data_IF_808075510777
#
_entry.id   IF_808075510777
#
_cell.length_a   1.000
_cell.length_b   1.000
_cell.length_c   1.000
_cell.angle_alpha   90.00
_cell.angle_beta   90.00
_cell.angle_gamma   90.00
#
_symmetry.space_group_name_H-M   'P 1'
#
loop_
_entity.id
_entity.type
_entity.pdbx_description
1 polymer ?
#
# COMPACT_ATOMS: atom_id res chain seq x y z
N UNK A 1 7.23 6.34 0.24
CA UNK A 1 6.74 5.85 -0.46
C UNK A 1 6.84 5.66 -2.23
N UNK A 2 7.68 5.81 -2.32
CA UNK A 2 8.51 5.40 -3.60
C UNK A 2 8.89 3.91 -3.64
N UNK A 3 8.76 3.00 -2.67
CA UNK A 3 9.12 1.71 -2.84
C UNK A 3 8.21 0.83 -2.45
N UNK A 4 7.01 0.87 -1.57
CA UNK A 4 6.12 0.60 -1.33
C UNK A 4 4.75 0.50 -1.96
N UNK A 5 4.44 1.56 -2.07
CA UNK A 5 3.42 2.59 -3.16
C UNK A 5 2.94 1.73 -4.57
N UNK A 6 4.58 1.57 -5.08
CA UNK A 6 4.89 0.93 -6.45
C UNK A 6 4.31 -0.54 -6.24
N UNK A 7 3.90 -1.38 -5.46
CA UNK A 7 3.07 -2.07 -5.35
C UNK A 7 1.89 -2.21 -4.63
N UNK A 8 1.74 -1.30 -4.15
CA UNK A 8 0.80 -1.17 -3.38
C UNK A 8 -0.23 0.07 -3.45
N UNK A 9 -0.51 0.49 -4.76
CA UNK A 9 -1.24 1.81 -4.58
C UNK A 9 -2.73 1.24 -5.77
N UNK A 10 -2.45 0.01 -5.96
CA UNK A 10 -3.50 0.02 -7.19
C UNK A 10 -4.80 -0.91 -6.37
N UNK A 11 -6.09 -1.13 -6.69
CA UNK A 11 -6.88 -1.82 -5.76
C UNK A 11 -6.41 -3.38 -5.87
N UNK A 12 -5.60 -3.68 -7.30
CA UNK A 12 -5.31 -5.12 -7.46
C UNK A 12 -3.93 -5.36 -6.38
N UNK A 13 -3.46 -4.49 -5.81
CA UNK A 13 -2.41 -4.74 -5.05
C UNK A 13 -2.12 -6.12 -3.80
N UNK A 14 -1.38 -6.48 -3.78
CA UNK A 14 -0.91 -7.81 -3.10
C UNK A 14 -1.15 -7.86 -1.85
N UNK A 15 -2.12 -8.80 -1.69
CA UNK A 15 -3.32 -8.59 -0.24
C UNK A 15 -4.14 -7.59 -0.32
N UNK A 16 -4.68 -7.32 -1.23
CA UNK A 16 -5.38 -6.07 -1.34
C UNK A 16 -4.74 -4.67 -0.44
N UNK A 17 -3.56 -4.75 -0.18
CA UNK A 17 -3.07 -3.72 0.69
C UNK A 17 -2.66 -2.55 0.25
N UNK A 18 -3.59 -1.46 0.32
CA UNK A 18 -3.49 0.06 -0.31
C UNK A 18 -2.70 1.12 0.81
N UNK A 19 -1.51 0.91 0.49
CA UNK A 19 -0.68 1.98 1.06
C UNK A 19 -0.53 3.66 0.63
N UNK A 20 -1.17 3.99 -0.87
CA UNK A 20 -1.53 5.04 -1.26
C UNK A 20 -1.85 6.02 -0.23
N UNK A 21 -2.80 5.64 0.76
CA UNK A 21 -3.78 6.76 1.86
C UNK A 21 -4.13 5.99 3.20
N UNK A 22 -3.76 7.08 3.59
CA UNK A 22 -3.83 6.25 5.42
C UNK A 22 -5.33 5.84 5.00
N UNK A 23 -6.54 5.84 4.63
CA UNK A 23 -7.61 4.99 4.76
C UNK A 23 -7.27 3.58 4.55
N UNK A 24 -6.54 3.48 3.43
CA UNK A 24 -6.12 1.89 2.79
C UNK A 24 -5.47 1.34 3.64
N UNK A 25 -4.42 1.73 4.48
CA UNK A 25 -3.41 1.24 5.45
C UNK A 25 -4.74 1.03 6.68
N UNK A 26 -5.53 2.07 7.23
CA UNK A 26 -6.82 1.82 8.23
C UNK A 26 -7.92 0.69 7.69
N UNK A 27 -8.02 0.66 6.10
CA UNK A 27 -8.83 -0.68 5.95
C UNK A 27 -7.94 -2.24 6.38
N UNK A 28 -6.58 -2.28 6.25
CA UNK A 28 -6.01 -3.37 5.82
C UNK A 28 -5.73 -4.12 4.81
N UNK A 29 -5.49 -5.56 5.00
CA UNK A 29 -5.06 -6.38 4.11
C UNK A 29 -6.20 -7.60 4.09
N UNK A 30 -6.46 -8.34 2.38
CA UNK A 30 -7.27 -9.31 2.65
C UNK A 30 -6.42 -10.33 2.31
N UNK A 31 -7.17 -11.52 2.52
CA UNK A 31 -6.41 -13.06 1.74
C UNK A 31 -6.86 -13.16 0.08
N UNK A 32 -8.40 -12.60 -0.13
CA UNK A 32 -8.57 -13.26 -1.02
C UNK A 32 -7.89 -12.01 -2.24
N UNK A 33 -7.59 -13.07 -3.44
CA UNK A 33 -6.83 -12.49 -4.26
C UNK A 33 -7.86 -12.02 -5.18
N UNK A 34 -8.02 -10.60 -5.74
CA UNK A 34 -8.58 -10.17 -6.81
C UNK A 34 -8.33 -10.43 -7.79
N UNK A 35 -7.09 -10.73 -8.13
CA UNK A 35 -6.57 -11.54 -9.82
C UNK A 35 -5.86 -12.29 -9.46
N UNK A 36 -6.25 -13.52 -10.13
CA UNK A 36 -5.98 -14.85 -9.87
C UNK A 36 -5.71 -15.04 -11.68
N UNK A 37 -4.10 -14.68 -12.45
CA UNK A 37 -4.00 -15.30 -13.90
C UNK A 37 -4.71 -16.79 -14.70
N UNK A 38 -4.97 -17.57 -13.43
CA UNK A 38 -5.77 -18.56 -14.00
C UNK A 38 -7.29 -18.77 -13.67
N UNK A 39 -7.62 -17.34 -13.49
CA UNK A 39 -8.87 -17.51 -13.09
C UNK A 39 -9.87 -16.68 -14.45
N UNK A 40 -11.25 -17.00 -14.64
CA UNK A 40 -11.98 -16.38 -15.35
C UNK A 40 -12.56 -15.32 -14.54
N UNK A 41 -12.97 -15.55 -13.26
CA UNK A 41 -13.68 -14.86 -12.39
C UNK A 41 -12.61 -14.13 -11.56
N UNK A 42 -12.36 -12.89 -11.51
CA UNK A 42 -11.91 -12.19 -10.17
C UNK A 42 -12.68 -11.64 -8.81
N UNK A 43 -12.52 -11.79 -8.06
CA UNK A 43 -13.09 -11.50 -6.85
C UNK A 43 -13.34 -9.97 -6.90
N UNK A 44 -14.77 -9.28 -7.04
CA UNK A 44 -15.18 -8.08 -6.92
C UNK A 44 -14.29 -7.39 -6.29
N UNK A 45 -13.07 -5.79 -6.66
CA UNK A 45 -11.92 -4.77 -6.40
C UNK A 45 -13.16 -4.52 -5.34
N UNK A 46 -12.37 -4.17 -4.04
CA UNK A 46 -12.86 -3.95 -3.16
C UNK A 46 -12.56 -2.41 -3.25
N UNK A 47 -13.78 -1.13 -2.64
CA UNK A 47 -13.61 0.21 -3.12
C UNK A 47 -13.69 0.89 -1.75
N UNK A 48 -12.87 1.58 -1.74
CA UNK A 48 -12.20 2.14 -0.23
C UNK A 48 -13.54 3.57 -0.61
N UNK A 49 -13.51 4.03 0.43
CA UNK A 49 -14.65 4.80 0.76
C UNK A 49 -16.21 4.59 0.05
N UNK A 50 -16.50 3.55 -0.40
CA UNK A 50 -17.28 3.12 -1.16
C UNK A 50 -17.84 1.98 -0.14
N UNK A 51 -17.59 0.79 -0.31
CA UNK A 51 -17.84 -0.45 0.62
C UNK A 51 -17.89 0.11 1.84
N UNK A 52 -17.05 0.26 2.60
CA UNK A 52 -16.93 0.40 4.08
C UNK A 52 -16.53 1.71 4.48
N UNK A 53 -17.21 3.01 5.18
CA UNK A 53 -16.03 3.78 5.90
C UNK A 53 -15.07 3.60 7.43
N UNK A 54 -15.34 2.43 7.93
CA UNK A 54 -14.52 2.02 8.59
C UNK A 54 -14.23 0.74 9.12
N UNK A 55 -12.75 0.86 10.03
CA UNK A 55 -11.94 -0.40 9.89
C UNK A 55 -12.76 -1.40 10.59
N UNK A 56 -14.12 -1.71 11.28
CA UNK A 56 -14.69 -2.20 12.00
C UNK A 56 -15.77 -2.99 10.92
N UNK A 57 -15.80 -1.80 9.92
CA UNK A 57 -16.79 -2.78 9.02
C UNK A 57 -15.62 -3.67 7.53
N UNK A 58 -14.50 -3.14 7.43
CA UNK A 58 -13.65 -4.11 6.77
C UNK A 58 -12.89 -5.06 7.09
N UNK A 59 -13.75 -5.52 8.63
CA UNK A 59 -13.31 -6.20 9.51
C UNK A 59 -14.05 -7.57 9.14
N UNK A 60 -15.42 -6.82 8.92
CA UNK A 60 -16.58 -8.04 8.97
C UNK A 60 -16.69 -8.42 7.14
N UNK A 61 -15.73 -7.60 6.49
CA UNK A 61 -15.52 -8.22 5.50
C UNK A 61 -14.13 -9.08 4.69
N UNK A 62 -13.52 -9.72 5.91
CA UNK A 62 -12.58 -10.29 6.27
C UNK A 62 -11.10 -9.74 5.85
N UNK A 63 -11.33 -8.63 5.93
CA UNK A 63 -9.60 -7.71 5.92
C UNK A 63 -9.50 -7.63 7.36
N UNK A 64 -8.02 -7.78 7.37
CA UNK A 64 -6.92 -8.20 8.79
C UNK A 64 -6.22 -6.39 9.04
N UNK A 65 -6.55 -6.69 9.99
CA UNK A 65 -5.68 -5.24 10.24
C UNK A 65 -3.73 -5.35 10.05
N UNK A 66 -3.30 -4.16 9.77
CA UNK A 66 -1.76 -4.32 9.50
C UNK A 66 -1.21 -3.32 10.48
N UNK A 67 -1.97 -3.02 11.46
CA UNK A 67 -1.65 -2.17 12.14
C UNK A 67 -2.16 -2.45 13.37
N UNK A 68 -1.79 -1.92 14.52
CA UNK A 68 -2.26 -1.90 16.31
C UNK A 68 -3.32 -1.86 16.19
N UNK A 69 -4.38 -2.52 16.36
CA UNK A 69 -5.55 -1.84 16.89
C UNK A 69 -6.05 -2.50 18.63
N UNK A 70 -4.89 -3.08 19.54
CA UNK A 70 -5.52 -3.30 20.53
C UNK A 70 -4.93 -2.52 21.46
N UNK A 71 -4.00 -2.43 22.77
CA UNK A 71 -3.48 -1.67 23.64
C UNK A 71 -2.31 -0.79 22.95
N UNK A 72 -2.61 0.47 22.58
CA UNK A 72 -2.08 1.40 22.01
C UNK A 72 -0.96 2.17 22.50
N UNK A 73 0.00 1.31 23.35
CA UNK A 73 1.50 1.73 23.98
C UNK A 73 2.14 1.64 22.51
N UNK A 74 3.54 2.58 22.33
CA UNK A 74 4.34 3.10 21.70
C UNK A 74 4.88 1.16 21.12
N UNK A 75 5.19 0.41 22.07
CA UNK A 75 5.90 -0.61 22.02
C UNK A 75 4.92 -1.43 21.34
N UNK A 76 3.68 -1.55 21.76
CA UNK A 76 2.48 -2.37 21.17
C UNK A 76 2.65 -2.27 19.67
N UNK A 77 2.46 -0.61 19.75
CA UNK A 77 2.03 0.10 18.12
C UNK A 77 3.27 -0.40 17.03
N UNK A 78 4.20 -0.97 17.30
CA UNK A 78 5.19 -1.83 16.18
C UNK A 78 5.34 -2.87 16.40
N UNK A 79 5.26 -3.55 17.31
CA UNK A 79 5.25 -5.27 17.71
C UNK A 79 3.78 -6.03 17.09
N UNK A 80 2.68 -5.45 17.17
CA UNK A 80 1.26 -5.38 16.98
C UNK A 80 1.56 -5.58 15.21
N UNK A 81 2.00 -4.54 15.02
CA UNK A 81 1.92 -3.94 13.22
C UNK A 81 2.81 -4.75 12.14
N UNK A 82 2.18 -5.53 11.62
CA UNK A 82 2.45 -6.24 10.47
C UNK A 82 2.77 -5.32 9.61
N UNK A 83 2.80 -4.37 9.34
CA UNK A 83 3.75 -3.62 8.19
C UNK A 83 5.10 -3.24 9.30
N UNK A 84 5.29 -3.02 10.37
CA UNK A 84 6.63 -3.41 10.80
C UNK A 84 7.50 -4.87 10.97
N UNK A 85 6.91 -5.50 11.34
CA UNK A 85 7.04 -7.00 11.01
C UNK A 85 7.88 -7.34 9.40
N UNK A 86 7.21 -6.95 8.77
CA UNK A 86 7.40 -7.56 7.34
C UNK A 86 8.75 -6.95 7.05
N UNK A 87 8.89 -5.62 7.54
CA UNK A 87 10.09 -4.48 7.64
C UNK A 87 10.90 -5.24 8.44
N UNK A 88 11.25 -5.83 9.66
CA UNK A 88 11.80 -6.30 10.33
C UNK A 88 12.36 -7.79 9.73
N UNK A 89 11.43 -8.55 9.14
CA UNK A 89 11.99 -9.69 8.08
C UNK A 89 12.96 -9.71 7.29
N UNK A 90 12.46 -8.41 6.91
CA UNK A 90 13.58 -7.92 5.73
C UNK A 90 14.63 -7.44 6.11
N UNK A 91 14.59 -7.07 7.11
CA UNK A 91 16.04 -6.93 7.78
C UNK A 91 17.51 -7.93 8.17
N UNK A 92 16.61 -8.97 8.11
CA UNK A 92 16.91 -10.84 8.33
C UNK A 92 17.62 -10.36 7.27
N UNK A 93 17.33 -10.20 6.12
CA UNK A 93 18.08 -11.07 4.50
C UNK A 93 17.72 -9.39 3.74
N UNK A 94 18.81 -8.12 4.29
CA UNK A 94 18.62 -6.97 4.00
C UNK A 94 18.48 -7.00 1.92
N UNK A 95 19.84 -8.15 1.63
CA UNK A 95 19.81 -7.73 0.68
C UNK A 95 19.85 -9.63 -0.15
N UNK A 96 18.86 -10.06 -0.68
CA UNK A 96 18.85 -11.01 -1.16
C UNK A 96 20.18 -11.48 -2.22
N UNK A 97 21.22 -12.90 -2.20
CA UNK A 97 22.03 -12.82 -3.49
C UNK A 97 21.29 -13.31 -4.39
N UNK A 98 22.29 -13.69 -5.35
CA UNK A 98 21.72 -13.24 -6.81
C UNK A 98 20.80 -14.75 -6.97
N UNK A 99 21.03 -15.65 -6.29
CA UNK A 99 20.68 -17.12 -5.99
C UNK A 99 19.10 -17.01 -5.44
N UNK A 100 19.02 -16.17 -4.45
CA UNK A 100 18.21 -16.14 -3.83
C UNK A 100 17.20 -15.49 -4.47
N UNK A 101 17.67 -13.99 -5.22
CA UNK A 101 16.72 -13.37 -6.03
C UNK A 101 16.30 -14.01 -6.88
N UNK A 102 17.04 -15.02 -8.14
CA UNK A 102 16.01 -15.57 -9.15
C UNK A 102 15.39 -16.90 -8.48
N UNK A 103 15.27 -17.50 -7.80
CA UNK A 103 14.22 -18.26 -6.96
C UNK A 103 13.07 -17.49 -6.51
N UNK A 104 12.85 -16.17 -6.69
CA UNK A 104 11.13 -15.35 -6.12
C UNK A 104 10.92 -15.89 -7.46
N UNK A 105 9.73 -15.85 -7.25
CA UNK A 105 8.35 -16.32 -8.30
C UNK A 105 7.67 -15.05 -7.88
N UNK A 106 8.03 -14.28 -8.94
CA UNK A 106 7.42 -13.23 -9.22
C UNK A 106 5.80 -13.04 -10.62
N UNK A 107 5.83 -14.37 -10.80
CA UNK A 107 4.83 -14.79 -11.81
C UNK A 107 3.34 -13.99 -11.16
N UNK A 108 2.56 -13.51 -12.07
CA UNK A 108 1.11 -12.98 -11.76
C UNK A 108 -0.07 -14.11 -11.09
N UNK A 109 0.76 -15.80 -11.28
CA UNK A 109 -0.31 -16.46 -11.14
C UNK A 109 0.06 -17.23 -9.70
N UNK A 110 0.81 -16.65 -9.14
CA UNK A 110 1.56 -17.09 -7.76
C UNK A 110 0.69 -17.12 -6.75
N UNK A 111 0.27 -18.23 -5.81
CA UNK A 111 -0.21 -17.84 -4.37
C UNK A 111 -0.48 -16.54 -3.63
N UNK A 112 -0.94 -15.74 -3.89
CA UNK A 112 -0.45 -14.61 -2.56
C UNK A 112 -0.47 -15.38 -1.11
N UNK A 113 0.55 -15.03 -0.56
CA UNK A 113 1.16 -15.62 0.53
C UNK A 113 0.59 -14.13 1.15
N UNK A 114 -0.71 -13.78 1.79
CA UNK A 114 -1.28 -13.43 2.87
C UNK A 114 -1.45 -13.37 4.15
N UNK A 115 -0.27 -13.01 4.65
CA UNK A 115 -0.19 -13.22 6.68
C UNK A 115 -1.00 -12.60 7.58
N UNK A 116 -2.16 -13.01 8.21
CA UNK A 116 -2.62 -11.95 9.57
C UNK A 116 -1.51 -11.72 9.97
N UNK A 117 -1.70 -11.30 11.24
CA UNK A 117 -0.96 -10.85 12.43
C UNK A 117 -0.88 -12.37 13.63
N UNK A 118 -1.85 -12.88 13.47
CA UNK A 118 -1.69 -14.52 14.32
C UNK A 118 -1.27 -15.45 13.38
N UNK A 119 -0.79 -15.22 12.19
CA UNK A 119 0.41 -16.22 11.40
C UNK A 119 1.53 -15.64 10.97
N UNK A 120 1.83 -14.68 10.91
CA UNK A 120 3.39 -13.95 10.64
C UNK A 120 4.21 -14.99 11.12
N UNK A 121 4.85 -15.57 12.62
CA UNK A 121 5.50 -16.39 12.96
C UNK A 121 5.66 -17.21 11.84
N UNK A 122 4.70 -17.91 11.68
CA UNK A 122 4.89 -19.24 11.16
C UNK A 122 4.74 -19.19 9.18
N UNK A 123 4.40 -17.25 8.63
CA UNK A 123 5.09 -17.05 7.55
C UNK A 123 6.24 -16.94 7.28
N UNK A 124 6.75 -15.94 8.72
CA UNK A 124 8.11 -15.76 8.24
C UNK A 124 9.28 -17.19 8.20
N UNK A 125 8.83 -18.16 8.94
CA UNK A 125 9.29 -19.43 9.21
C UNK A 125 9.84 -20.10 7.43
N UNK A 126 8.43 -20.21 6.91
CA UNK A 126 7.94 -20.47 6.01
C UNK A 126 8.48 -19.62 4.54
N UNK A 127 9.01 -18.24 4.74
CA UNK A 127 9.18 -17.25 4.09
C UNK A 127 10.20 -16.66 4.61
N UNK A 128 11.27 -16.34 4.63
CA UNK A 128 12.52 -16.27 4.85
C UNK A 128 12.78 -14.84 3.96
N UNK A 129 12.51 -14.85 3.07
CA UNK A 129 12.64 -13.63 1.97
C UNK A 129 11.97 -13.15 1.12
N UNK A 130 10.63 -13.29 2.44
CA UNK A 130 8.93 -12.56 2.08
C UNK A 130 9.02 -10.97 2.54
N UNK A 131 10.25 -10.59 3.22
CA UNK A 131 10.00 -9.27 4.27
C UNK A 131 9.89 -8.66 2.87
N UNK A 132 9.79 -7.35 3.53
CA UNK A 132 9.00 -6.20 2.83
C UNK A 132 10.10 -4.95 2.63
N UNK A 133 10.31 -4.01 1.06
CA UNK A 133 9.99 -4.56 0.33
C UNK A 133 10.42 -5.82 -0.48
N UNK A 134 9.48 -6.40 -0.95
CA UNK A 134 9.95 -7.44 -1.62
C UNK A 134 10.36 -7.98 -3.16
N UNK A 135 11.87 -8.67 -3.08
CA UNK A 135 12.58 -8.79 -4.09
C UNK A 135 13.65 -7.54 -4.00
N UNK A 136 13.02 -6.61 -3.47
CA UNK A 136 13.99 -5.65 -3.37
C UNK A 136 15.21 -4.93 -2.27
N UNK A 137 16.29 -4.61 -2.12
CA UNK A 137 17.45 -4.18 -0.94
C UNK A 137 15.64 -3.55 0.32
N UNK A 138 16.55 -3.82 1.44
CA UNK A 138 15.76 -3.59 2.50
C UNK A 138 16.06 -1.45 2.58
N UNK A 139 14.64 -1.17 3.17
CA UNK A 139 15.13 0.69 3.39
C UNK A 139 15.95 1.12 3.88
N UNK A 140 16.87 2.42 3.77
CA UNK A 140 17.46 2.73 4.97
C UNK A 140 17.43 3.11 5.86
N UNK A 141 17.86 3.22 6.77
CA UNK A 141 18.07 3.06 8.51
C UNK A 141 16.97 4.41 8.81
N UNK A 142 17.48 5.44 8.26
CA UNK A 142 16.53 7.09 8.13
C UNK A 142 14.84 6.91 7.80
N UNK A 143 15.03 6.68 6.61
CA UNK A 143 13.03 6.11 5.74
C UNK A 143 12.82 5.01 7.03
N UNK A 144 13.33 3.77 7.57
CA UNK A 144 13.18 3.17 8.27
C UNK A 144 12.41 3.74 9.89
N UNK A 145 13.39 4.75 10.79
CA UNK A 145 13.27 5.19 11.63
C UNK A 145 11.83 6.73 11.01
N UNK A 146 11.54 6.91 10.17
CA UNK A 146 10.19 7.71 9.86
C UNK A 146 9.34 6.35 9.74
N UNK A 147 9.30 5.49 9.22
CA UNK A 147 7.65 4.39 9.67
C UNK A 147 8.22 4.22 11.31
N UNK A 148 8.82 3.66 11.47
CA UNK A 148 9.59 3.28 13.31
C UNK A 148 8.70 4.57 13.77
N UNK A 149 9.08 5.58 13.39
CA UNK A 149 8.63 6.68 14.75
C UNK A 149 6.66 6.93 14.50
N UNK A 150 5.87 7.06 13.11
CA UNK A 150 5.11 7.17 12.59
C UNK A 150 4.41 5.93 13.21
N UNK A 151 4.55 4.54 13.25
CA UNK A 151 4.25 3.38 13.52
C UNK A 151 3.99 3.51 15.63
N UNK A 152 5.58 4.11 16.20
CA UNK A 152 5.21 4.53 17.49
C UNK A 152 3.76 5.28 18.41
N UNK A 153 3.94 6.41 17.26
CA UNK A 153 2.57 7.15 17.48
C UNK A 153 1.32 7.09 17.55
N UNK A 154 1.26 5.27 16.76
CA UNK A 154 -0.12 4.64 16.47
C UNK A 154 -0.49 5.08 15.02
N UNK A 155 0.28 5.20 14.54
CA UNK A 155 -0.36 5.51 12.86
C UNK A 155 -1.00 6.34 12.15
N UNK A 156 -0.82 7.42 13.46
CA UNK A 156 -2.18 8.72 13.10
C UNK A 156 -2.23 9.17 11.54
N UNK A 157 -3.63 9.34 11.16
CA UNK A 157 -3.86 9.84 9.68
C UNK A 157 -3.32 10.83 9.94
N UNK A 158 -3.97 12.27 8.47
CA UNK A 158 -4.07 13.40 7.95
C UNK A 158 -5.11 13.72 9.50
N UNK A 159 -4.73 14.65 10.06
CA UNK A 159 -6.03 15.41 11.34
C UNK A 159 -7.16 15.87 10.55
N UNK A 160 -8.10 15.56 11.01
CA UNK A 160 -9.52 15.64 9.93
C UNK A 160 -9.52 17.14 9.60
N UNK A 161 -8.65 18.15 10.85
CA UNK A 161 -8.39 19.57 10.55
C UNK A 161 -7.37 19.86 8.88
N UNK A 162 -6.83 18.63 8.68
CA UNK A 162 -6.39 18.97 7.77
C UNK A 162 -6.88 17.88 6.15
N UNK A 163 -8.53 17.99 6.81
CA UNK A 163 -8.87 18.06 5.55
C UNK A 163 -9.13 18.93 4.10
N UNK A 164 -8.64 18.12 3.16
CA UNK A 164 -8.57 19.07 1.73
C UNK A 164 -8.64 20.00 1.73
N UNK A 165 -8.37 21.06 1.61
CA UNK A 165 -9.29 22.55 1.65
C UNK A 165 -10.48 22.13 0.84
N UNK A 166 -11.36 23.49 1.17
CA UNK A 166 -13.01 22.93 0.81
C UNK A 166 -12.69 22.91 -0.74
N UNK A 167 -13.85 21.99 -1.46
CA UNK A 167 -13.74 21.82 -2.88
C UNK A 167 -13.30 22.65 -3.71
N UNK A 168 -14.22 24.20 -3.65
CA UNK A 168 -13.81 25.09 -4.03
C UNK A 168 -12.66 25.73 -4.04
N UNK A 169 -11.79 25.85 -3.37
CA UNK A 169 -10.19 25.87 -2.92
C UNK A 169 -9.41 24.93 -4.19
N UNK A 170 -9.44 23.58 -3.79
CA UNK A 170 -8.94 22.63 -4.29
C UNK A 170 -9.79 22.55 -6.09
N UNK A 171 -10.43 23.14 -6.47
CA UNK A 171 -11.12 23.40 -7.64
C UNK A 171 -10.33 24.99 -8.38
N UNK A 172 -10.20 25.98 -7.50
CA UNK A 172 -9.43 27.07 -8.09
C UNK A 172 -8.12 26.92 -8.03
N UNK A 173 -7.87 25.82 -7.43
CA UNK A 173 -5.92 25.76 -7.69
C UNK A 173 -5.79 24.63 -8.55
N UNK A 174 -6.67 23.48 -8.80
CA UNK A 174 -6.83 23.11 -9.91
C UNK A 174 -6.93 24.07 -11.61
N UNK A 175 -7.72 24.57 -11.58
CA UNK A 175 -8.52 25.35 -12.42
C UNK A 175 -6.75 26.67 -12.63
N UNK A 176 -6.35 27.36 -11.60
CA UNK A 176 -5.35 28.34 -11.77
C UNK A 176 -4.01 27.45 -12.17
N UNK A 177 -4.16 26.01 -11.50
CA UNK A 177 -2.77 25.33 -12.45
C UNK A 177 -3.14 24.56 -14.01
N UNK A 178 -4.63 24.27 -14.76
CA UNK A 178 -5.06 24.50 -15.72
C UNK A 178 -4.32 25.32 -17.05
N UNK A 179 -5.04 26.83 -16.18
CA UNK A 179 -5.28 28.21 -16.68
C UNK A 179 -3.57 28.95 -16.71
N UNK A 180 -3.04 28.32 -16.40
CA UNK A 180 -1.29 29.34 -16.19
C UNK A 180 -0.57 28.60 -17.20
N UNK A 181 0.41 29.56 -17.35
CA UNK A 181 1.71 29.38 -18.44
C UNK A 181 2.87 28.33 -17.82
N UNK A 182 2.61 27.91 -16.75
CA UNK A 182 4.04 27.21 -16.08
C UNK A 182 4.69 25.87 -16.60
N UNK A 183 6.14 25.30 -16.88
CA UNK A 183 6.10 23.99 -17.27
C UNK A 183 5.43 23.06 -17.31
N UNK A 184 5.26 22.72 -16.25
CA UNK A 184 4.42 22.14 -15.51
C UNK A 184 3.27 21.56 -16.48
N UNK A 185 2.24 22.46 -16.67
CA UNK A 185 1.07 23.20 -17.54
C UNK A 185 1.31 22.85 -19.15
N UNK A 186 2.85 23.02 -19.18
CA UNK A 186 3.14 22.87 -20.95
C UNK A 186 2.95 20.96 -20.99
N UNK A 187 3.57 20.62 -20.13
CA UNK A 187 3.76 18.89 -19.89
C UNK A 187 2.04 18.27 -19.78
N UNK A 188 0.91 18.71 -19.19
CA UNK A 188 0.11 18.47 -19.08
C UNK A 188 -0.63 18.76 -20.33
N UNK A 189 -0.36 19.75 -20.99
CA UNK A 189 -0.81 20.13 -22.38
C UNK A 189 -0.92 19.53 -23.35
N UNK A 190 0.51 18.64 -23.47
CA UNK A 190 1.54 17.60 -24.09
C UNK A 190 0.67 16.48 -23.68
N UNK A 191 0.81 16.10 -22.68
CA UNK A 191 -0.03 14.83 -22.69
C UNK A 191 -1.95 14.55 -23.01
N UNK A 192 -2.32 15.84 -22.69
CA UNK A 192 -3.69 16.25 -23.61
C UNK A 192 -3.88 16.04 -24.78
N UNK A 193 -2.34 16.86 -25.69
CA UNK A 193 -2.95 16.48 -27.00
C UNK A 193 -2.24 15.00 -27.43
N UNK A 194 -1.30 14.80 -26.46
CA UNK A 194 -1.07 12.73 -26.69
C UNK A 194 -2.13 11.96 -27.30
N UNK A 195 -2.98 12.27 -25.12
CA UNK A 195 -4.25 11.51 -25.47
C UNK A 195 -5.47 12.39 -26.83
N UNK A 196 -5.06 13.38 -27.16
CA UNK A 196 -6.76 13.90 -28.32
C UNK A 196 -6.01 13.01 -29.41
N UNK A 197 -4.79 12.42 -29.73
CA UNK A 197 -4.56 11.72 -30.84
C UNK A 197 -5.58 10.73 -31.02
N UNK A 198 -6.17 10.84 -31.89
CA UNK A 198 -7.98 10.20 -32.71
C UNK A 198 -8.15 9.18 -32.09
N UNK A 199 -9.10 8.70 -32.23
CA UNK A 199 -10.24 7.22 -32.09
C UNK A 199 -9.69 6.33 -33.13
N UNK A 200 -9.03 5.47 -33.02
CA UNK A 200 -9.14 4.67 -33.97
C UNK A 200 -10.11 4.08 -34.95
N UNK A 201 -10.21 4.75 -35.79
CA UNK A 201 -10.60 4.49 -37.53
C UNK A 201 -10.75 2.79 -37.49
#
# INVERSE_FOLDING_TARGET
>A
DRRCVVCHACYDASCQLKLGSWEGVARGASKEAVYDAGRLEAAPPSRLHIDAQRASEWRKRSFFPVLNEQDPTPANNRAASLLYRMLELKQSHPAPTREEYDALDFSLGRTQTCAAGDEFDRYAERNPLGGMPFGLPAIAADERSVIENWLSLGAPGEPADALPQPLEERIAQWEGFLNGNSPKQQLVARYQDYFRLEPFS
#
